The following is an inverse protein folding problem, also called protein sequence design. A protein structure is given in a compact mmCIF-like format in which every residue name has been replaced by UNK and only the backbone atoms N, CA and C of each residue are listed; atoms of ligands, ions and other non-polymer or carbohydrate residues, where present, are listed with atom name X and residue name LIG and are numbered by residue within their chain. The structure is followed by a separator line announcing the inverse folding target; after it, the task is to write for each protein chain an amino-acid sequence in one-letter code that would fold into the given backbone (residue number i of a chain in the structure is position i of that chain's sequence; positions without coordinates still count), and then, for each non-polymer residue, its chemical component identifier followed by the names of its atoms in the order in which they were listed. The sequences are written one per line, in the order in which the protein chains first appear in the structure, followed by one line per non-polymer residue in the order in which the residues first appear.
data_IF_597473939582
#
_entry.id   IF_597473939582
#
_cell.length_a   1.000
_cell.length_b   1.000
_cell.length_c   1.000
_cell.angle_alpha   90.00
_cell.angle_beta   90.00
_cell.angle_gamma   90.00
#
_symmetry.space_group_name_H-M   'P 1'
#
loop_
_entity.id
_entity.type
_entity.pdbx_description
1 polymer ?
#
# COMPACT_ATOMS: atom_id res chain seq x y z
N UNK A 1 -12.72 -14.90 10.61
CA UNK A 1 -12.31 -13.81 9.34
C UNK A 1 -11.32 -13.72 9.41
N UNK A 2 -10.29 -13.43 8.27
CA UNK A 2 -8.88 -13.30 8.37
C UNK A 2 -8.81 -11.90 8.65
N UNK A 3 -7.60 -11.49 9.13
CA UNK A 3 -6.88 -10.42 9.83
C UNK A 3 -6.94 -8.95 8.86
N UNK A 4 -6.16 -9.21 7.67
CA UNK A 4 -6.50 -8.49 6.84
C UNK A 4 -8.50 -8.20 6.41
N UNK A 5 -9.62 -8.79 6.31
CA UNK A 5 -10.58 -8.45 6.63
C UNK A 5 -10.95 -7.77 7.60
N UNK A 6 -10.68 -8.15 8.60
CA UNK A 6 -11.47 -7.57 9.87
C UNK A 6 -10.85 -6.00 9.71
N UNK A 7 -9.39 -6.02 9.88
CA UNK A 7 -8.74 -4.42 9.87
C UNK A 7 -9.54 -3.55 9.05
N UNK A 8 -9.46 -4.04 7.57
CA UNK A 8 -10.62 -3.05 6.85
C UNK A 8 -11.71 -3.05 7.01
N UNK A 9 -12.32 -3.97 7.99
CA UNK A 9 -14.29 -4.10 8.49
C UNK A 9 -13.95 -3.06 9.71
N UNK A 10 -12.85 -2.81 10.09
CA UNK A 10 -12.77 -1.49 11.69
C UNK A 10 -12.73 -0.65 11.29
N UNK A 11 -11.95 -0.17 9.37
CA UNK A 11 -11.39 1.00 9.31
C UNK A 11 -10.09 1.68 9.20
N UNK A 12 -9.40 0.92 8.95
CA UNK A 12 -7.62 1.27 9.63
C UNK A 12 -7.33 1.58 8.04
N UNK A 13 -6.79 2.79 8.09
CA UNK A 13 -5.97 3.26 7.23
C UNK A 13 -5.32 3.13 5.86
N UNK A 14 -4.61 2.25 6.37
CA UNK A 14 -3.29 1.24 5.57
C UNK A 14 -3.56 -0.18 5.74
N UNK A 15 -3.80 -1.32 5.04
CA UNK A 15 -3.21 -2.77 5.67
C UNK A 15 -2.11 -3.02 4.75
N UNK A 16 -1.26 -2.89 5.79
CA UNK A 16 0.45 -2.90 5.94
C UNK A 16 0.83 -4.21 5.52
N UNK A 17 2.05 -4.85 4.08
CA UNK A 17 2.31 -5.39 3.81
C UNK A 17 1.45 -6.83 3.52
N UNK A 18 -0.01 -7.21 2.53
CA UNK A 18 -1.34 -7.47 2.76
C UNK A 18 -0.72 -9.02 2.82
N UNK A 19 0.07 -9.71 2.13
CA UNK A 19 0.64 -10.94 1.77
C UNK A 19 -0.44 -11.42 0.56
N UNK A 20 -0.79 -12.57 0.64
CA UNK A 20 -1.79 -12.89 -0.46
C UNK A 20 -3.16 -12.77 0.30
N UNK A 21 -3.73 -11.30 -0.40
CA UNK A 21 -4.66 -10.66 -0.10
C UNK A 21 -5.97 -11.28 -1.53
N UNK A 22 -7.09 -11.73 0.10
CA UNK A 22 -8.34 -12.26 -0.93
C UNK A 22 -8.68 -10.75 -2.09
N UNK A 23 -9.20 -11.52 -3.39
CA UNK A 23 -9.76 -10.52 -3.95
C UNK A 23 -11.30 -9.44 -3.33
N UNK A 24 -12.23 -10.54 -2.26
CA UNK A 24 -13.01 -9.96 -1.50
C UNK A 24 -12.62 -8.77 -0.54
N UNK A 25 -11.58 -9.03 -0.19
CA UNK A 25 -10.63 -7.96 1.00
C UNK A 25 -10.06 -6.97 0.06
N UNK A 26 -9.56 -7.04 -1.07
CA UNK A 26 -9.28 -5.93 -1.67
C UNK A 26 -10.36 -5.05 -2.18
N UNK A 27 -11.49 -5.77 -2.70
CA UNK A 27 -13.27 -4.70 -3.06
C UNK A 27 -13.48 -4.18 -2.04
N UNK A 28 -13.40 -4.76 -0.93
CA UNK A 28 -14.09 -3.79 0.31
C UNK A 28 -12.37 -2.58 0.62
N UNK A 29 -11.60 -3.34 0.52
CA UNK A 29 -10.05 -2.18 0.85
C UNK A 29 -10.79 -0.50 -0.18
N UNK A 30 -10.90 -1.08 -1.70
CA UNK A 30 -11.51 0.17 -2.35
C UNK A 30 -12.54 0.82 -2.41
N UNK A 31 -13.78 -0.18 -1.65
CA UNK A 31 -15.25 0.55 -1.09
C UNK A 31 -15.00 1.12 0.10
N UNK A 32 -14.22 1.15 0.58
CA UNK A 32 -14.05 1.72 2.07
C UNK A 32 -12.79 2.81 2.12
N UNK A 33 -12.19 2.67 1.37
CA UNK A 33 -10.99 4.13 1.20
C UNK A 33 -9.44 3.26 1.65
N UNK A 34 -9.99 2.38 2.16
CA UNK A 34 -8.65 1.72 2.90
C UNK A 34 -7.25 1.25 2.09
N UNK A 35 -5.88 1.63 2.39
CA UNK A 35 -5.05 1.35 1.29
C UNK A 35 -4.62 0.70 1.56
N UNK A 36 -3.94 -0.33 0.47
CA UNK A 36 -3.28 -1.50 0.48
C UNK A 36 -1.23 -0.86 0.14
N UNK A 37 -0.73 -1.55 0.87
CA UNK A 37 0.61 -1.58 0.79
C UNK A 37 1.34 -2.22 -0.21
N UNK A 38 2.17 -1.51 -0.94
CA UNK A 38 3.59 -2.20 -1.56
C UNK A 38 4.66 -1.84 -0.98
N UNK A 39 5.27 -2.90 -0.47
CA UNK A 39 6.52 -2.71 0.55
C UNK A 39 7.73 -3.22 -0.05
N UNK A 40 8.54 -2.03 -0.05
CA UNK A 40 10.26 -2.22 -0.42
C UNK A 40 10.66 -3.59 0.67
N UNK A 41 10.54 -3.97 1.96
CA UNK A 41 10.97 -4.69 2.60
C UNK A 41 11.37 -6.43 1.58
N UNK A 42 12.51 -6.82 2.28
CA UNK A 42 13.20 -8.23 1.59
C UNK A 42 12.11 -9.18 2.47
N UNK A 43 11.50 -10.54 1.66
CA UNK A 43 10.67 -11.30 1.73
C UNK A 43 9.14 -10.80 2.32
N UNK A 44 8.83 -9.45 2.71
CA UNK A 44 7.35 -8.88 2.79
C UNK A 44 6.89 -9.16 1.33
N UNK A 45 7.95 -8.25 0.58
CA UNK A 45 7.83 -7.76 -1.07
C UNK A 45 7.14 -9.01 -1.85
N UNK A 46 7.46 -9.83 -1.32
CA UNK A 46 6.41 -11.11 -2.41
C UNK A 46 5.90 -11.31 -2.89
N UNK A 47 4.54 -10.87 -2.33
CA UNK A 47 3.26 -10.38 -3.06
C UNK A 47 2.95 -9.21 -3.81
N UNK A 48 3.51 -8.73 -3.52
CA UNK A 48 3.41 -7.62 -4.08
C UNK A 48 3.13 -7.26 -5.84
N UNK A 49 3.27 -7.94 -6.15
CA UNK A 49 2.89 -8.45 -7.82
C UNK A 49 1.56 -8.73 -7.43
N UNK A 50 0.46 -9.38 -6.73
CA UNK A 50 -0.42 -9.95 -6.43
C UNK A 50 -1.41 -9.20 -6.34
N UNK A 51 -0.66 -8.13 -5.00
CA UNK A 51 -1.96 -6.82 -4.54
C UNK A 51 -1.89 -5.52 -5.49
N UNK A 52 -0.79 -5.88 -6.67
CA UNK A 52 -0.86 -4.82 -7.24
C UNK A 52 -2.02 -5.03 -8.53
N UNK A 53 -2.21 -6.39 -8.89
CA UNK A 53 -2.55 -6.85 -9.73
C UNK A 53 -4.42 -7.06 -9.22
N UNK A 54 -4.45 -7.08 -7.90
CA UNK A 54 -6.02 -7.03 -7.49
C UNK A 54 -6.51 -5.48 -7.33
N UNK A 55 -5.56 -4.65 -7.00
CA UNK A 55 -6.06 -3.26 -6.76
C UNK A 55 -5.86 -2.64 -7.92
N UNK A 56 -5.46 -2.83 -9.07
CA UNK A 56 -5.64 -2.75 -10.56
C UNK A 56 -7.01 -2.97 -10.75
N UNK A 57 -8.02 -4.57 -10.42
CA UNK A 57 -8.83 -5.20 -11.01
C UNK A 57 -9.66 -4.36 -10.30
N UNK A 58 -9.60 -4.27 -8.59
CA UNK A 58 -10.75 -3.58 -8.71
C UNK A 58 -10.90 -2.23 -8.23
N UNK A 59 -10.21 -1.36 -7.77
CA UNK A 59 -9.78 0.15 -7.69
C UNK A 59 -9.45 0.19 -6.39
N UNK A 60 -8.97 -0.59 -6.04
CA UNK A 60 -8.05 -0.07 -4.96
C UNK A 60 -6.84 0.81 -5.00
N UNK A 61 -6.82 1.79 -3.77
CA UNK A 61 -5.35 2.32 -4.05
C UNK A 61 -4.51 1.94 -2.91
N UNK A 62 -3.29 2.36 -3.58
CA UNK A 62 -2.43 2.15 -3.01
C UNK A 62 -1.10 3.13 -2.28
N UNK A 63 -0.54 2.32 -0.90
CA UNK A 63 0.90 3.93 -1.13
C UNK A 63 2.09 2.23 -0.91
N UNK A 64 3.19 2.91 -0.85
CA UNK A 64 4.48 3.12 -0.42
C UNK A 64 5.16 2.70 0.71
N UNK A 65 5.83 1.64 1.18
CA UNK A 65 5.89 1.67 2.61
C UNK A 65 7.45 0.87 2.38
N UNK A 66 8.46 1.02 3.30
CA UNK A 66 9.55 0.06 3.68
C UNK A 66 9.48 -0.55 4.76
N UNK A 67 8.71 -0.66 5.17
CA UNK A 67 8.66 -1.49 6.89
C UNK A 67 10.17 -1.90 7.42
N UNK A 68 10.72 -0.47 7.65
CA UNK A 68 12.17 -1.08 8.04
C UNK A 68 12.75 -0.90 9.31
N UNK A 69 13.24 -2.36 10.12
CA UNK A 69 13.47 -2.99 11.15
C UNK A 69 15.14 -2.21 11.56
N UNK A 70 15.63 -2.28 10.40
CA UNK A 70 17.03 -2.02 10.50
C UNK A 70 17.68 -0.81 8.94
N UNK A 71 18.63 0.05 9.23
CA UNK A 71 19.24 0.91 8.58
C UNK A 71 19.24 -0.12 7.05
N UNK A 72 19.56 -1.16 6.89
CA UNK A 72 19.81 -1.49 5.40
C UNK A 72 18.35 -1.62 5.07
N UNK A 73 16.98 -1.44 5.39
CA UNK A 73 15.93 -1.59 4.93
C UNK A 73 15.43 -0.16 4.38
N UNK A 74 15.95 1.01 4.30
CA UNK A 74 16.20 2.42 3.98
C UNK A 74 16.27 1.77 2.32
N UNK A 75 15.07 2.39 1.38
CA UNK A 75 15.66 2.28 -0.16
C UNK A 75 15.52 3.50 -0.40
N UNK A 76 16.42 3.80 -1.50
CA UNK A 76 16.40 5.09 -2.58
C UNK A 76 15.00 5.17 -3.36
N UNK A 77 15.37 6.32 -3.30
CA UNK A 77 13.57 6.38 -4.62
C UNK A 77 13.74 5.85 -5.76
N UNK A 78 15.08 5.50 -6.36
CA UNK A 78 15.00 4.94 -7.35
C UNK A 78 14.78 3.41 -7.33
N UNK A 79 15.48 2.75 -6.54
CA UNK A 79 14.96 1.56 -5.89
C UNK A 79 13.87 1.14 -5.74
N UNK A 80 12.87 1.79 -4.78
CA UNK A 80 11.43 1.70 -4.35
C UNK A 80 10.98 1.70 -5.56
N UNK A 81 11.02 2.87 -7.01
CA UNK A 81 10.41 3.03 -7.95
C UNK A 81 10.52 1.50 -8.56
N UNK A 82 11.95 1.04 -8.79
CA UNK A 82 12.34 -0.06 -9.44
C UNK A 82 11.14 -1.81 -8.70
N UNK A 83 10.97 -1.25 -7.69
CA UNK A 83 10.76 -2.66 -6.58
C UNK A 83 9.06 -2.31 -7.25
N UNK A 84 8.70 -1.69 -7.29
CA UNK A 84 6.86 -1.40 -7.33
C UNK A 84 6.54 -1.60 -9.22
N UNK A 85 7.77 -1.10 -9.75
CA UNK A 85 7.62 -1.58 -11.57
C UNK A 85 7.95 -3.05 -11.32
N UNK A 86 8.81 -3.74 -10.32
CA UNK A 86 8.59 -5.22 -10.63
C UNK A 86 7.14 -5.78 -9.93
N UNK A 87 6.78 -4.79 -9.51
CA UNK A 87 5.55 -5.69 -9.42
C UNK A 87 4.45 -5.40 -10.05
N UNK A 88 4.40 -4.88 -11.10
CA UNK A 88 3.42 -4.45 -12.24
C UNK A 88 3.31 -3.21 -12.43
N UNK A 89 3.75 -2.25 -11.72
CA UNK A 89 3.07 -0.62 -11.74
C UNK A 89 3.54 -0.17 -13.28
N UNK A 90 3.05 0.60 -13.43
CA UNK A 90 3.19 1.79 -15.02
C UNK A 90 3.79 2.60 -14.01
N UNK A 91 4.36 3.61 -14.70
CA UNK A 91 4.76 4.93 -14.66
C UNK A 91 3.79 5.57 -14.21
N UNK A 92 2.67 6.44 -14.66
CA UNK A 92 1.46 6.73 -14.09
C UNK A 92 1.27 6.29 -12.69
N UNK A 93 0.95 4.84 -12.86
CA UNK A 93 0.17 4.35 -11.18
C UNK A 93 1.63 4.50 -10.09
N UNK A 94 2.80 4.06 -10.19
CA UNK A 94 4.31 4.12 -9.69
C UNK A 94 3.93 5.89 -8.99
N UNK A 95 3.63 6.74 -9.87
CA UNK A 95 3.58 8.39 -9.43
C UNK A 95 2.20 8.57 -8.22
N UNK A 96 0.87 7.88 -8.84
CA UNK A 96 -0.29 7.70 -8.18
C UNK A 96 0.16 7.17 -7.11
N UNK A 97 0.72 6.19 -6.64
CA UNK A 97 1.26 5.30 -5.74
C UNK A 97 2.22 6.32 -4.61
N UNK A 98 3.34 7.00 -4.89
CA UNK A 98 3.79 8.01 -4.13
C UNK A 98 2.49 9.07 -3.81
N UNK A 99 2.11 9.70 -4.77
CA UNK A 99 1.38 10.58 -4.40
C UNK A 99 0.23 10.45 -3.43
N UNK A 100 -0.65 9.59 -3.24
CA UNK A 100 -1.38 8.49 -2.18
C UNK A 100 -0.43 8.62 -1.22
N UNK A 101 0.91 8.29 -0.98
CA UNK A 101 1.56 8.01 0.23
C UNK A 101 1.89 9.77 0.78
N UNK A 102 2.29 10.44 0.33
CA UNK A 102 2.66 11.43 0.78
C UNK A 102 1.15 12.59 0.92
N UNK A 103 -0.43 12.12 0.33
CA UNK A 103 -1.50 12.55 0.83
C UNK A 103 -1.77 12.46 1.81
N UNK A 104 -1.82 10.99 2.22
CA UNK A 104 -2.62 10.23 3.45
C UNK A 104 -1.65 10.83 4.39
N UNK A 105 -0.20 10.87 4.69
CA UNK A 105 0.02 11.81 5.55
C UNK A 105 0.01 13.39 5.87
N UNK A 106 0.02 14.01 4.69
CA UNK A 106 -0.84 15.49 4.79
C UNK A 106 -2.20 15.45 5.02
N UNK A 107 -3.34 14.80 5.29
CA UNK A 107 -4.21 14.99 5.43
C UNK A 107 -4.43 14.65 6.82
N UNK A 108 -3.52 13.37 7.47
CA UNK A 108 -3.66 13.11 8.69
C UNK A 108 -2.66 14.34 9.89
N UNK A 109 -2.05 14.91 9.06
CA UNK A 109 -1.48 16.37 10.16
C UNK A 109 -2.27 17.21 9.41
N UNK A 110 -2.91 17.85 8.75
CA UNK A 110 -3.82 18.89 8.85
C UNK A 110 -5.32 18.42 9.75
N UNK A 111 -5.95 17.25 9.99
CA UNK A 111 -6.68 16.80 10.82
C UNK A 111 -5.90 17.20 12.35
N UNK A 112 -5.11 16.42 12.15
CA UNK A 112 -4.30 17.08 14.11
C UNK A 112 -4.61 18.60 14.52
N UNK A 113 -4.03 19.38 13.14
CA UNK A 113 -3.92 21.00 13.51
C UNK A 113 -5.20 21.28 13.88
N UNK A 114 -6.68 20.82 13.41
CA UNK A 114 -8.09 21.25 13.54
C UNK A 114 -8.62 20.57 15.09
N UNK A 115 -7.65 19.73 15.67
CA UNK A 115 -8.30 19.14 17.11
C UNK A 115 -7.34 19.84 17.96
#
# INVERSE_FOLDING_TARGET
AGTNLAAIQAGADIIAHPGLLTPEACALAAKKGVFLEITTRAGHSLANGWVAKLAARHGASLVLNTDSHSPSDLTSWDEAKKIAQGAGLSGPEIDQLLKNSRGLVLDKLSERKVR
#
